data_IF_079886257304
#
_entry.id   IF_079886257304
#
_cell.length_a   1.000
_cell.length_b   1.000
_cell.length_c   1.000
_cell.angle_alpha   90.00
_cell.angle_beta   90.00
_cell.angle_gamma   90.00
#
_symmetry.space_group_name_H-M   'P 1'
#
loop_
_entity.id
_entity.type
_entity.pdbx_description
1 polymer ?
#
# COMPACT_ATOMS: atom_id res chain seq x y z
N UNK A 1 -12.02 7.94 10.36
CA UNK A 1 -12.99 8.38 8.65
C UNK A 1 -11.93 9.62 8.17
N UNK A 2 -11.00 9.38 7.38
CA UNK A 2 -9.90 10.18 6.57
C UNK A 2 -11.38 10.62 5.44
N UNK A 3 -10.83 11.93 4.79
CA UNK A 3 -11.10 12.41 3.96
C UNK A 3 -11.96 11.41 3.04
N UNK A 4 -10.60 10.49 2.34
CA UNK A 4 -10.90 9.51 1.26
C UNK A 4 -11.29 8.53 1.70
N UNK A 5 -12.00 7.88 2.93
CA UNK A 5 -12.97 7.25 3.67
C UNK A 5 -14.92 7.61 3.71
N UNK A 6 -14.81 8.94 3.10
CA UNK A 6 -15.76 9.45 3.37
C UNK A 6 -16.01 9.34 1.48
N UNK A 7 -15.59 8.92 0.80
CA UNK A 7 -15.44 9.25 -1.09
C UNK A 7 -15.51 7.42 -1.52
N UNK A 8 -15.46 6.72 -0.84
CA UNK A 8 -15.80 5.02 -0.75
C UNK A 8 -17.00 4.60 -0.18
N UNK A 9 -17.65 3.97 -1.23
CA UNK A 9 -18.76 3.54 -0.60
C UNK A 9 -19.00 2.34 -0.08
N UNK A 10 -20.17 2.47 0.71
CA UNK A 10 -20.35 1.60 1.99
C UNK A 10 -19.94 -0.33 2.25
N UNK A 11 -20.19 -0.29 0.72
CA UNK A 11 -20.12 -1.70 0.42
C UNK A 11 -18.61 -2.02 -0.27
N UNK A 12 -17.47 -1.22 -0.14
CA UNK A 12 -16.44 -1.65 -0.19
C UNK A 12 -16.08 -1.71 1.30
N UNK A 13 -15.45 -2.93 1.70
CA UNK A 13 -14.53 -3.05 3.05
C UNK A 13 -13.23 -2.42 2.98
N UNK A 14 -13.58 -1.34 3.81
CA UNK A 14 -12.61 -0.18 3.88
C UNK A 14 -11.75 -0.64 5.65
N UNK A 15 -10.24 -0.48 5.61
CA UNK A 15 -9.27 -0.54 7.19
C UNK A 15 -8.43 0.60 6.52
N UNK A 16 -8.57 1.20 7.35
CA UNK A 16 -7.48 2.84 7.81
C UNK A 16 -6.64 1.73 8.77
N UNK A 17 -5.49 1.87 8.00
CA UNK A 17 -3.98 1.53 9.27
C UNK A 17 -3.93 2.51 10.34
N UNK A 18 -3.86 1.85 11.50
CA UNK A 18 -3.74 2.61 12.80
C UNK A 18 -2.80 3.78 13.06
N UNK A 19 -1.64 4.15 11.94
CA UNK A 19 -0.93 4.47 12.66
C UNK A 19 -0.16 5.75 11.59
N UNK A 20 -1.51 5.91 10.84
CA UNK A 20 -0.94 6.66 9.62
C UNK A 20 -0.85 6.06 8.41
N UNK A 21 -0.86 6.79 7.00
CA UNK A 21 -0.88 5.89 5.85
C UNK A 21 0.53 5.24 5.30
N UNK A 22 0.25 4.29 4.33
CA UNK A 22 1.42 3.86 4.06
C UNK A 22 2.77 4.56 3.80
N UNK A 23 2.20 5.95 3.12
CA UNK A 23 3.05 6.53 2.88
C UNK A 23 4.27 7.61 3.90
N UNK A 24 3.54 7.46 5.36
CA UNK A 24 4.39 8.05 6.93
C UNK A 24 4.86 6.95 7.55
N UNK A 25 4.60 5.78 7.56
CA UNK A 25 4.68 4.42 7.82
C UNK A 25 6.31 4.36 8.01
N UNK A 26 7.37 3.29 8.92
CA UNK A 26 8.68 3.10 7.97
C UNK A 26 8.40 1.88 7.53
N UNK A 27 9.66 1.50 7.26
CA UNK A 27 9.38 -0.46 6.11
C UNK A 27 9.08 -1.28 6.98
N UNK A 28 9.02 -1.20 8.00
CA UNK A 28 9.03 -2.62 8.97
C UNK A 28 7.76 -2.44 9.70
N UNK A 29 7.17 -1.06 9.42
CA UNK A 29 5.30 -1.48 9.49
C UNK A 29 4.51 -1.39 8.48
N UNK A 30 5.09 -1.25 7.09
CA UNK A 30 4.41 -1.41 6.07
C UNK A 30 4.50 -3.05 6.17
N UNK A 31 5.44 -4.03 5.87
CA UNK A 31 5.47 -5.06 6.16
C UNK A 31 4.65 -6.03 6.95
N UNK A 32 4.51 -5.37 7.87
CA UNK A 32 3.45 -6.37 8.88
C UNK A 32 2.07 -6.25 8.68
N UNK A 33 1.55 -4.96 8.31
CA UNK A 33 0.31 -4.19 7.84
C UNK A 33 0.24 -5.34 6.65
N UNK A 34 0.91 -5.73 5.20
CA UNK A 34 0.31 -6.37 4.55
C UNK A 34 0.44 -7.50 5.06
N UNK A 35 1.47 -7.98 6.07
CA UNK A 35 1.49 -9.60 6.07
C UNK A 35 -0.21 -9.89 6.94
N UNK A 36 -0.26 -9.18 7.74
CA UNK A 36 -1.87 -8.88 8.41
C UNK A 36 -2.61 -9.12 7.44
N UNK A 37 -2.75 -8.26 6.75
CA UNK A 37 -3.95 -8.18 6.03
C UNK A 37 -4.00 -9.65 4.70
N UNK A 38 -2.71 -10.02 4.06
CA UNK A 38 -3.04 -11.60 3.70
C UNK A 38 -3.37 -12.68 4.71
N UNK A 39 -2.97 -12.37 5.70
CA UNK A 39 -3.25 -13.54 6.45
C UNK A 39 -4.89 -13.35 7.28
N UNK A 40 -5.51 -12.13 7.06
CA UNK A 40 -7.14 -11.74 6.88
C UNK A 40 -7.88 -12.24 5.95
N UNK A 41 -7.13 -11.44 4.95
CA UNK A 41 -8.59 -11.61 3.28
C UNK A 41 -7.60 -12.51 2.15
N UNK A 42 -6.55 -12.65 2.34
CA UNK A 42 -5.98 -13.69 1.16
C UNK A 42 -6.06 -12.72 -0.10
N UNK A 43 -6.11 -11.89 -0.39
CA UNK A 43 -6.27 -10.96 -1.45
C UNK A 43 -5.58 -11.44 -2.67
N UNK A 44 -5.96 -11.58 -3.96
CA UNK A 44 -5.58 -11.65 -5.35
C UNK A 44 -4.04 -11.11 -5.49
N UNK A 45 -4.91 -9.86 -5.53
CA UNK A 45 -3.98 -8.42 -5.80
C UNK A 45 -4.45 -7.41 -5.11
N UNK A 46 -2.57 -6.28 -4.57
CA UNK A 46 -2.57 -4.94 -3.84
C UNK A 46 -2.02 -4.27 -4.86
N UNK A 47 -2.52 -2.98 -4.83
CA UNK A 47 -2.40 -1.66 -5.24
C UNK A 47 -2.48 -1.30 -4.42
N UNK A 48 -0.49 -0.23 -4.27
CA UNK A 48 -0.54 0.46 -3.71
C UNK A 48 0.03 1.45 -4.24
N UNK A 49 -1.25 2.22 -3.91
CA UNK A 49 -0.41 4.14 -4.00
C UNK A 49 0.57 4.72 -3.63
N UNK A 50 1.69 5.02 -4.53
CA UNK A 50 2.65 5.41 -3.43
C UNK A 50 2.45 7.39 -4.17
N UNK A 51 1.64 8.15 -3.76
CA UNK A 51 1.96 9.67 -4.13
C UNK A 51 2.61 10.90 -2.85
N UNK A 52 3.20 11.29 -3.38
CA UNK A 52 3.27 12.80 -2.39
C UNK A 52 5.24 12.28 -2.18
N UNK A 53 5.12 12.14 -0.90
CA UNK A 53 6.07 11.81 -0.10
C UNK A 53 7.17 10.55 -0.24
N UNK A 54 6.20 9.41 -0.20
CA UNK A 54 6.43 8.13 -0.31
C UNK A 54 6.89 7.66 -1.36
N UNK A 55 8.45 7.32 -1.73
CA UNK A 55 9.57 6.68 -2.28
C UNK A 55 9.15 5.70 -3.08
N UNK A 56 8.71 5.11 -4.13
CA UNK A 56 8.20 3.76 -4.46
C UNK A 56 9.13 2.75 -4.18
N UNK A 57 10.48 2.91 -4.41
CA UNK A 57 11.67 2.11 -4.08
C UNK A 57 11.43 1.65 -2.49
N UNK A 58 11.11 2.62 -1.85
CA UNK A 58 11.10 2.09 -0.28
C UNK A 58 9.98 0.85 -0.17
N UNK A 59 8.55 1.48 -0.34
CA UNK A 59 7.33 0.47 -0.35
C UNK A 59 8.08 -0.63 -1.12
N UNK A 60 8.42 -0.58 -2.06
CA UNK A 60 9.24 -1.90 -3.38
C UNK A 60 9.73 -3.32 -1.93
N UNK A 61 10.84 -2.25 -1.30
CA UNK A 61 11.70 -2.94 -0.36
C UNK A 61 10.85 -3.64 0.75
N UNK A 62 9.57 -2.96 0.87
CA UNK A 62 9.06 -3.52 2.04
C UNK A 62 8.31 -4.68 1.79
N UNK A 63 7.74 -4.61 0.60
CA UNK A 63 7.65 -6.08 0.11
C UNK A 63 8.55 -7.34 0.03
N UNK A 64 9.48 -7.15 -0.14
CA UNK A 64 10.94 -7.70 -0.41
C UNK A 64 11.54 -8.26 0.82
N UNK A 65 10.62 -7.98 2.05
CA UNK A 65 11.69 -8.68 3.64
C UNK A 65 11.14 -10.23 3.25
N UNK A 66 12.07 -10.92 4.06
CA UNK A 66 11.66 -12.56 4.14
C UNK A 66 10.05 -12.50 4.72
N UNK A 67 9.34 -11.54 5.52
CA UNK A 67 7.92 -11.87 5.88
C UNK A 67 7.48 -11.95 4.68
N UNK A 68 7.19 -11.01 3.58
CA UNK A 68 5.87 -11.17 3.00
C UNK A 68 6.60 -11.63 1.26
N UNK A 69 8.36 -11.43 1.09
CA UNK A 69 8.74 -12.24 -0.15
C UNK A 69 8.39 -13.58 -0.50
N UNK A 70 7.94 -14.76 0.66
CA UNK A 70 7.09 -15.84 0.24
C UNK A 70 5.75 -15.57 -0.40
N UNK A 71 4.71 -14.86 0.16
CA UNK A 71 3.43 -14.64 -0.25
C UNK A 71 3.09 -13.49 -1.55
N UNK A 72 4.23 -12.70 -1.74
CA UNK A 72 3.92 -11.62 -2.53
C UNK A 72 4.86 -11.60 -4.13
N UNK A 73 4.17 -11.47 -4.92
CA UNK A 73 4.71 -10.88 -6.24
C UNK A 73 4.90 -9.81 -6.85
N UNK A 74 6.31 -8.96 -7.40
CA UNK A 74 5.94 -7.83 -7.67
C UNK A 74 5.41 -7.84 -8.82
N UNK A 75 4.00 -7.40 -10.14
CA UNK A 75 3.91 -7.60 -10.93
C UNK A 75 4.53 -6.86 -11.77
N UNK A 76 3.85 -4.84 -11.95
CA UNK A 76 4.51 -4.14 -12.16
C UNK A 76 4.39 -2.85 -10.95
N UNK A 77 5.20 -1.55 -11.65
CA UNK A 77 5.73 -0.47 -11.36
C UNK A 77 5.49 0.35 -12.07
N UNK A 78 3.99 1.03 -12.00
CA UNK A 78 3.46 1.93 -12.88
C UNK A 78 4.21 3.81 -12.19
N UNK A 79 4.32 4.73 -13.21
CA UNK A 79 4.44 5.71 -13.34
C UNK A 79 3.85 6.69 -13.74
N UNK A 80 3.02 7.83 -13.01
CA UNK A 80 1.78 9.04 -13.69
C UNK A 80 2.67 10.21 -14.03
N UNK A 81 2.86 10.43 -14.71
CA UNK A 81 3.57 11.75 -15.36
C UNK A 81 2.17 12.81 -15.69
N UNK A 82 1.85 13.99 -15.57
CA UNK A 82 1.13 14.85 -15.92
C UNK A 82 1.78 16.28 -16.75
N UNK A 83 1.54 15.67 -18.35
CA UNK A 83 2.21 16.32 -19.28
C UNK A 83 2.32 18.10 -19.50
N UNK A 84 1.22 18.60 -18.65
CA UNK A 84 0.98 20.11 -18.29
C UNK A 84 2.09 20.78 -17.74
N UNK A 85 2.44 20.14 -16.58
CA UNK A 85 3.06 20.04 -15.19
C UNK A 85 4.68 19.94 -15.78
N UNK A 86 4.71 19.53 -16.74
CA UNK A 86 6.72 19.17 -17.14
C UNK A 86 7.10 19.99 -17.72
#
# INVERSE_FOLDING_TARGET
>A
MSVDGALVSEDIPLSELTEGCICCAMKADVSEQLHQLYLKEQPDIVFIECSGIAEPVSVLDACLTPILAPFTTITHMIGVIDGKHV
#
